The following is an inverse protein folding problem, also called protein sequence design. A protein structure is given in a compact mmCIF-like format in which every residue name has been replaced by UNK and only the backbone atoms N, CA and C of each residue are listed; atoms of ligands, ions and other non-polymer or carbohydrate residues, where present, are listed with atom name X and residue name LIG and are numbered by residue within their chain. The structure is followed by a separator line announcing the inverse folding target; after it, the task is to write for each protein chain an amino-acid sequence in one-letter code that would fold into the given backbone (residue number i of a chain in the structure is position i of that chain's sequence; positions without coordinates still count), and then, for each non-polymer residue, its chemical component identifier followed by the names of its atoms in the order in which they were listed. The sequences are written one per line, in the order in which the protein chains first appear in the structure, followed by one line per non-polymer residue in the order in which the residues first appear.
data_IF_578678660467
#
_entry.id   IF_578678660467
#
_cell.length_a   1.000
_cell.length_b   1.000
_cell.length_c   1.000
_cell.angle_alpha   90.00
_cell.angle_beta   90.00
_cell.angle_gamma   90.00
#
_symmetry.space_group_name_H-M   'P 1'
#
loop_
_entity.id
_entity.type
_entity.pdbx_description
1 polymer ?
#
# COMPACT_ATOMS: atom_id res chain seq x y z
N UNK A 1 10.95 -2.71 -22.72
CA UNK A 1 12.09 -2.51 -21.32
C UNK A 1 12.10 -2.07 -20.41
N UNK A 2 12.51 -3.27 -19.23
CA UNK A 2 13.08 -3.09 -18.19
C UNK A 2 13.29 -2.06 -17.45
N UNK A 3 13.22 -1.06 -16.54
CA UNK A 3 13.72 -0.26 -16.17
C UNK A 3 14.67 -1.06 -15.50
N UNK A 4 16.20 -0.93 -15.52
CA UNK A 4 17.18 -1.64 -14.52
C UNK A 4 17.26 -0.60 -13.33
N UNK A 5 16.43 -0.77 -12.43
CA UNK A 5 16.72 -0.29 -10.94
C UNK A 5 17.21 -1.11 -9.83
N UNK A 6 18.64 -0.28 -9.58
CA UNK A 6 19.08 -1.62 -8.45
C UNK A 6 18.51 -2.27 -7.19
N UNK A 7 17.57 -1.15 -7.02
CA UNK A 7 16.62 -1.63 -5.44
C UNK A 7 15.64 -1.01 -5.65
N UNK A 8 14.19 -1.48 -4.97
CA UNK A 8 12.81 -0.66 -4.82
C UNK A 8 13.16 0.28 -4.10
N UNK A 9 12.35 1.42 -4.15
CA UNK A 9 12.65 2.90 -3.54
C UNK A 9 11.70 2.46 -2.34
N UNK A 10 12.19 2.89 -0.82
CA UNK A 10 12.26 2.63 0.21
C UNK A 10 11.68 4.20 0.62
N UNK A 11 10.33 4.57 0.84
CA UNK A 11 10.21 5.76 0.68
C UNK A 11 9.30 6.33 2.26
N UNK A 12 10.02 7.18 3.18
CA UNK A 12 9.23 7.34 4.28
C UNK A 12 7.98 8.82 4.27
N UNK A 13 6.92 8.18 4.78
CA UNK A 13 5.76 9.31 4.85
C UNK A 13 5.41 9.84 5.94
N UNK A 14 6.18 9.72 7.07
CA UNK A 14 6.30 10.93 8.16
C UNK A 14 6.03 12.07 7.80
N UNK A 15 6.41 12.66 6.97
CA UNK A 15 6.74 14.34 6.80
C UNK A 15 5.27 14.62 6.28
N UNK A 16 4.40 14.06 5.59
CA UNK A 16 3.45 14.26 4.78
C UNK A 16 2.10 13.36 5.87
N UNK A 17 2.18 12.82 6.50
CA UNK A 17 1.33 12.18 7.92
C UNK A 17 1.37 13.18 8.79
N UNK A 18 2.57 13.95 9.16
CA UNK A 18 2.83 14.62 10.46
C UNK A 18 2.19 16.60 10.32
N UNK A 19 1.57 16.52 8.71
CA UNK A 19 1.60 17.81 8.09
C UNK A 19 0.09 17.86 7.66
N UNK A 20 -0.62 16.76 7.66
CA UNK A 20 -1.86 16.73 6.73
C UNK A 20 -2.88 17.49 6.92
N UNK A 21 -2.95 17.58 8.15
CA UNK A 21 -4.11 18.78 8.41
C UNK A 21 -3.42 20.37 8.43
N UNK A 22 -2.26 20.46 7.86
CA UNK A 22 -1.80 22.08 7.87
C UNK A 22 -2.17 22.16 6.97
N UNK A 23 -2.85 23.56 6.10
CA UNK A 23 -3.34 24.21 5.08
C UNK A 23 -1.60 24.55 4.37
N UNK A 24 -0.97 25.17 4.73
CA UNK A 24 0.56 25.24 4.26
C UNK A 24 1.33 24.01 3.82
N UNK A 25 1.18 22.97 3.98
CA UNK A 25 1.54 21.96 3.87
C UNK A 25 2.83 21.82 2.74
N UNK A 26 2.27 22.33 1.92
CA UNK A 26 2.91 22.67 0.56
C UNK A 26 4.41 23.37 0.50
N UNK A 27 4.02 24.19 1.69
CA UNK A 27 5.49 25.17 1.89
C UNK A 27 6.82 24.47 2.61
N UNK A 28 6.35 23.28 3.45
CA UNK A 28 7.33 22.10 4.27
C UNK A 28 8.71 22.12 2.92
N UNK A 29 10.03 21.78 3.49
CA UNK A 29 11.11 21.16 2.49
C UNK A 29 10.54 19.91 2.74
N UNK A 30 10.35 19.47 3.89
CA UNK A 30 10.03 17.58 3.72
C UNK A 30 9.25 17.29 3.40
N UNK A 31 7.73 18.00 3.27
CA UNK A 31 6.94 17.90 2.54
C UNK A 31 7.11 17.41 0.70
N UNK A 32 8.03 18.57 0.52
CA UNK A 32 8.33 19.07 -0.76
C UNK A 32 9.25 17.45 -1.22
N UNK A 33 10.33 17.17 -0.39
CA UNK A 33 11.45 15.99 -1.06
C UNK A 33 10.05 14.64 -1.11
N UNK A 34 9.98 14.36 0.10
CA UNK A 34 8.63 13.25 -0.20
C UNK A 34 8.11 13.50 -1.29
N UNK A 35 7.26 13.81 -1.78
CA UNK A 35 6.59 14.59 -3.11
C UNK A 35 7.40 14.21 -4.49
N UNK A 36 9.01 14.57 -4.12
CA UNK A 36 9.33 14.53 -5.52
C UNK A 36 10.01 13.10 -5.25
N UNK A 37 10.41 12.29 -4.40
CA UNK A 37 10.57 10.86 -3.85
C UNK A 37 9.44 10.04 -4.59
N UNK A 38 8.26 10.52 -4.54
CA UNK A 38 7.20 9.74 -4.73
C UNK A 38 6.95 9.93 -6.26
N UNK A 39 6.78 10.96 -6.87
CA UNK A 39 6.82 11.74 -8.03
C UNK A 39 8.12 10.48 -9.47
N UNK A 40 8.86 10.73 -8.52
CA UNK A 40 10.22 9.93 -9.49
C UNK A 40 9.74 8.60 -9.15
N UNK A 41 9.87 7.73 -8.04
CA UNK A 41 9.12 5.97 -7.88
C UNK A 41 8.33 5.50 -8.84
N UNK A 42 7.26 6.52 -9.00
CA UNK A 42 5.86 6.55 -9.85
C UNK A 42 6.59 6.50 -11.57
N UNK A 43 7.66 7.18 -11.94
CA UNK A 43 7.91 7.98 -13.03
C UNK A 43 9.37 6.60 -13.65
N UNK A 44 9.59 5.91 -12.61
CA UNK A 44 10.74 5.00 -12.87
C UNK A 44 10.64 3.46 -12.76
N UNK A 45 10.08 3.16 -11.19
CA UNK A 45 9.70 2.13 -10.92
C UNK A 45 8.45 1.47 -11.26
N UNK A 46 7.24 2.45 -10.88
CA UNK A 46 6.12 2.23 -10.92
C UNK A 46 5.68 1.29 -9.26
N UNK A 47 6.12 1.51 -8.88
CA UNK A 47 5.96 1.18 -7.26
C UNK A 47 6.95 1.44 -6.47
N UNK A 48 6.62 1.23 -4.93
CA UNK A 48 7.74 1.64 -4.38
C UNK A 48 7.17 0.64 -2.81
N UNK A 49 7.93 0.91 -1.53
CA UNK A 49 7.76 0.71 -0.30
C UNK A 49 7.54 1.82 0.37
N UNK A 50 6.90 2.11 1.34
CA UNK A 50 6.19 3.08 2.47
C UNK A 50 6.87 2.39 3.89
N UNK A 51 7.38 3.61 4.85
CA UNK A 51 8.01 3.32 5.74
C UNK A 51 6.96 4.38 6.57
N UNK A 52 6.98 4.58 7.99
CA UNK A 52 6.45 5.40 8.33
C UNK A 52 4.60 5.75 8.32
N UNK A 53 4.15 5.11 7.81
CA UNK A 53 2.60 4.78 7.17
C UNK A 53 1.49 4.91 8.27
N UNK A 54 2.15 4.57 9.77
CA UNK A 54 1.18 5.33 11.15
C UNK A 54 0.40 3.47 11.38
N UNK A 55 0.58 2.99 10.25
CA UNK A 55 -0.07 1.77 10.91
C UNK A 55 0.15 0.62 12.04
N UNK A 56 -0.43 0.48 13.11
CA UNK A 56 0.32 -0.54 14.21
C UNK A 56 0.63 -1.95 13.59
N UNK A 57 1.91 -2.21 13.63
CA UNK A 57 2.27 -3.61 13.70
C UNK A 57 1.22 -5.29 13.93
N UNK A 58 0.57 -4.60 14.99
CA UNK A 58 -0.41 -5.39 15.55
C UNK A 58 -1.49 -6.05 14.59
N UNK A 59 -2.18 -4.54 13.87
CA UNK A 59 -3.11 -4.88 12.63
C UNK A 59 -2.79 -5.50 11.59
N UNK A 60 -1.04 -5.25 11.63
CA UNK A 60 -0.50 -5.96 9.95
C UNK A 60 -0.57 -7.37 10.38
N UNK A 61 -0.47 -7.65 11.69
CA UNK A 61 -0.07 -9.12 12.12
C UNK A 61 -1.62 -9.64 12.03
N UNK A 62 -2.66 -9.16 13.01
CA UNK A 62 -3.66 -9.78 12.54
C UNK A 62 -4.90 -9.98 11.15
N UNK A 63 -4.60 -8.90 10.37
CA UNK A 63 -4.99 -9.41 9.30
C UNK A 63 -4.23 -10.32 8.30
N UNK A 64 -2.98 -10.73 8.48
CA UNK A 64 -2.11 -11.79 8.24
C UNK A 64 -2.63 -13.27 8.70
N UNK A 65 -2.79 -13.12 10.03
CA UNK A 65 -3.65 -14.09 10.73
C UNK A 65 -4.76 -14.76 10.07
N UNK A 66 -6.01 -13.88 9.97
CA UNK A 66 -7.16 -13.90 9.27
C UNK A 66 -6.75 -14.36 7.87
N UNK A 67 -6.31 -13.67 7.47
CA UNK A 67 -5.83 -14.33 5.60
C UNK A 67 -5.72 -15.51 5.51
N UNK A 68 -4.29 -15.54 6.41
CA UNK A 68 -4.06 -17.52 6.41
C UNK A 68 -5.45 -18.58 6.71
N UNK A 69 -6.11 -18.24 8.05
CA UNK A 69 -7.08 -19.15 8.39
C UNK A 69 -7.82 -18.70 7.12
N UNK A 70 -8.70 -17.80 7.18
CA UNK A 70 -9.44 -17.71 6.03
C UNK A 70 -9.09 -18.41 4.64
N UNK A 71 -7.72 -18.40 4.03
CA UNK A 71 -7.47 -19.50 2.91
C UNK A 71 -7.29 -20.40 3.31
N UNK A 72 -6.93 -20.85 4.57
CA UNK A 72 -7.25 -22.02 5.06
C UNK A 72 -7.83 -22.96 5.07
N UNK A 73 -9.35 -22.48 5.29
CA UNK A 73 -10.56 -23.39 4.86
C UNK A 73 -10.78 -23.89 3.63
N UNK A 74 -11.73 -25.08 3.80
CA UNK A 74 -12.34 -26.00 2.74
C UNK A 74 -12.90 -24.98 1.52
N UNK A 75 -12.63 -25.86 0.55
CA UNK A 75 -12.94 -25.32 -0.47
C UNK A 75 -14.06 -24.89 -0.30
N UNK A 76 -15.57 -25.89 0.20
CA UNK A 76 -16.72 -25.20 0.03
C UNK A 76 -17.20 -24.41 1.00
N UNK A 77 -16.44 -24.08 2.59
CA UNK A 77 -16.70 -22.68 2.97
C UNK A 77 -16.39 -21.56 2.16
N UNK A 78 -15.08 -21.74 1.41
CA UNK A 78 -14.82 -20.37 0.33
C UNK A 78 -15.93 -20.47 -0.49
N UNK A 79 -16.32 -21.31 -1.22
CA UNK A 79 -17.94 -21.35 -1.89
C UNK A 79 -19.03 -20.36 -1.73
N UNK A 80 -19.19 -20.12 -0.53
CA UNK A 80 -20.50 -19.57 0.21
C UNK A 80 -20.31 -18.26 -0.14
N UNK A 81 -19.09 -17.52 -0.09
CA UNK A 81 -18.43 -16.31 -0.61
C UNK A 81 -18.12 -15.91 -2.33
N UNK A 82 -18.18 -17.00 -2.78
CA UNK A 82 -18.19 -17.08 -4.44
C UNK A 82 -18.38 -15.73 -4.90
N UNK A 83 -17.80 -14.95 -5.17
CA UNK A 83 -18.37 -13.51 -6.43
C UNK A 83 -19.15 -14.30 -7.46
N UNK A 84 -20.52 -14.23 -7.21
CA UNK A 84 -21.17 -14.20 -9.07
C UNK A 84 -21.13 -12.89 -10.11
N UNK A 85 -22.03 -12.88 -10.87
CA UNK A 85 -22.08 -11.51 -11.48
C UNK A 85 -23.11 -10.47 -10.67
N UNK A 86 -23.78 -11.40 -9.73
CA UNK A 86 -24.61 -10.53 -8.89
C UNK A 86 -24.06 -9.45 -7.87
N UNK A 87 -22.72 -9.77 -7.56
CA UNK A 87 -22.23 -9.71 -6.26
C UNK A 87 -20.87 -9.35 -6.59
N UNK A 88 -20.56 -8.99 -7.63
CA UNK A 88 -18.83 -8.66 -8.46
C UNK A 88 -17.59 -9.32 -9.53
N UNK A 89 -17.24 -8.87 -10.34
CA UNK A 89 -16.33 -9.56 -11.11
C UNK A 89 -15.09 -10.11 -10.54
N UNK A 90 -14.66 -11.44 -10.81
CA UNK A 90 -13.35 -11.52 -10.31
C UNK A 90 -12.79 -12.16 -12.01
N UNK A 91 -11.95 -11.28 -12.28
CA UNK A 91 -11.75 -11.42 -13.96
C UNK A 91 -10.70 -13.30 -13.78
N UNK A 92 -10.80 -13.70 -14.95
CA UNK A 92 -10.21 -14.95 -15.04
C UNK A 92 -8.94 -15.58 -14.63
#
# INVERSE_FOLDING_TARGET
MATDFKSIPLIDIIPLLSKSDDPRMSEDPGVAEVVRQLDQACKVAGFFYVKGHGIPDSLIKEVRTVSREFFGLSYEEKLKIKLTPACGYRWP
#
